data_IF_177249633548
#
_entry.id   IF_177249633548
#
_cell.length_a   1.000
_cell.length_b   1.000
_cell.length_c   1.000
_cell.angle_alpha   90.00
_cell.angle_beta   90.00
_cell.angle_gamma   90.00
#
_symmetry.space_group_name_H-M   'P 1'
#
loop_
_entity.id
_entity.type
_entity.pdbx_description
1 polymer ?
#
# COMPACT_ATOMS: atom_id res chain seq x y z
N UNK A 1 4.97 2.09 5.41
CA UNK A 1 5.77 2.30 5.29
C UNK A 1 6.20 1.81 3.75
N UNK A 2 6.53 3.00 2.71
CA UNK A 2 6.84 3.55 1.25
C UNK A 2 8.35 3.32 0.86
N UNK A 3 9.27 3.63 1.87
CA UNK A 3 11.22 3.47 0.84
C UNK A 3 11.64 2.18 1.65
N UNK A 4 11.72 2.25 2.73
CA UNK A 4 12.73 0.99 3.44
C UNK A 4 11.54 0.34 4.50
N UNK A 5 10.64 -1.21 4.03
CA UNK A 5 9.67 -1.36 5.27
C UNK A 5 10.93 -2.45 6.30
N UNK A 6 11.87 -2.97 5.68
CA UNK A 6 12.67 -4.26 6.18
C UNK A 6 13.22 -2.66 6.86
N UNK A 7 13.43 -1.58 7.66
CA UNK A 7 14.00 -1.20 8.99
C UNK A 7 13.05 -0.86 10.01
N UNK A 8 11.76 -1.24 9.65
CA UNK A 8 11.44 -1.00 11.11
C UNK A 8 12.29 -1.89 12.17
N UNK A 9 12.01 -1.37 13.84
CA UNK A 9 12.86 -1.39 14.55
C UNK A 9 12.07 -2.74 15.51
N UNK A 10 10.88 -2.29 15.81
CA UNK A 10 9.88 -3.01 16.34
C UNK A 10 8.80 -3.98 14.98
N UNK A 11 9.25 -5.09 14.72
CA UNK A 11 8.92 -5.92 13.56
C UNK A 11 7.04 -5.76 13.51
N UNK A 12 6.04 -5.41 12.31
CA UNK A 12 4.79 -5.72 12.60
C UNK A 12 4.45 -6.70 11.50
N UNK A 13 5.12 -7.48 11.41
CA UNK A 13 5.21 -8.81 10.49
C UNK A 13 3.98 -9.92 11.42
N UNK A 14 3.25 -10.66 11.08
CA UNK A 14 2.43 -11.44 11.95
C UNK A 14 1.82 -10.47 13.41
N UNK A 15 2.19 -9.44 13.36
CA UNK A 15 0.76 -8.78 14.23
C UNK A 15 -0.48 -8.02 13.97
N UNK A 16 -1.69 -8.33 14.24
CA UNK A 16 -2.73 -7.90 14.01
C UNK A 16 -3.63 -6.57 14.40
N UNK A 17 -4.52 -5.73 14.15
CA UNK A 17 -4.62 -5.00 15.13
C UNK A 17 -4.13 -4.01 15.86
N UNK A 18 -4.25 -3.53 17.04
CA UNK A 18 -4.09 -2.94 18.21
C UNK A 18 -2.35 -2.80 18.68
N UNK A 19 -2.04 -4.52 18.30
CA UNK A 19 -0.15 -4.73 18.54
C UNK A 19 0.41 -4.44 17.39
N UNK A 20 0.08 -4.27 16.00
CA UNK A 20 1.00 -3.80 14.91
C UNK A 20 0.65 -2.17 15.02
N UNK A 21 -0.66 -1.70 15.56
CA UNK A 21 -0.49 -0.43 15.60
C UNK A 21 0.66 0.42 16.77
N UNK A 22 0.65 -0.21 18.05
CA UNK A 22 1.38 -0.27 19.01
C UNK A 22 3.27 -0.23 18.26
N UNK A 23 3.59 -0.90 18.06
CA UNK A 23 4.80 -1.41 17.06
C UNK A 23 5.29 -0.20 15.93
N UNK A 24 4.03 -0.09 15.43
CA UNK A 24 4.00 0.85 14.79
C UNK A 24 4.40 2.50 15.67
N UNK A 25 3.52 2.69 16.18
CA UNK A 25 3.86 4.50 17.24
C UNK A 25 5.13 4.29 17.71
N UNK A 26 5.52 2.53 18.37
CA UNK A 26 6.84 2.64 18.72
C UNK A 26 8.19 3.24 18.08
N UNK A 27 8.10 2.72 16.76
CA UNK A 27 9.00 2.95 15.40
C UNK A 27 8.82 4.45 15.23
N UNK A 28 7.57 5.41 15.09
CA UNK A 28 7.59 6.74 15.16
C UNK A 28 8.48 7.15 15.63
N UNK A 29 8.15 7.12 16.92
CA UNK A 29 8.70 7.64 18.35
C UNK A 29 10.35 7.60 17.90
N UNK A 30 10.97 6.59 17.97
CA UNK A 30 12.43 6.46 17.76
C UNK A 30 13.06 7.16 16.82
N UNK A 31 12.50 6.57 15.55
CA UNK A 31 12.94 7.90 14.42
C UNK A 31 12.78 8.88 14.54
N UNK A 32 11.38 9.46 14.97
CA UNK A 32 11.33 10.75 14.87
C UNK A 32 12.53 11.39 16.08
N UNK A 33 12.47 10.84 17.37
CA UNK A 33 13.51 11.60 17.79
C UNK A 33 14.61 11.55 17.46
N UNK A 34 15.30 10.58 16.40
CA UNK A 34 16.55 11.19 15.77
C UNK A 34 16.74 11.77 14.87
N UNK A 35 15.73 11.56 14.26
CA UNK A 35 15.54 12.83 12.94
C UNK A 35 15.26 14.21 13.68
N UNK A 36 14.67 14.53 14.96
CA UNK A 36 14.07 15.60 15.54
C UNK A 36 15.69 16.44 15.65
N UNK A 37 16.66 15.45 16.60
CA UNK A 37 17.49 15.60 16.94
C UNK A 37 18.69 15.75 16.03
N UNK A 38 18.66 15.37 15.06
CA UNK A 38 20.10 15.71 13.94
C UNK A 38 18.98 17.26 13.08
N UNK A 39 17.82 17.69 13.09
CA UNK A 39 17.81 18.32 12.46
C UNK A 39 18.01 20.03 13.46
N UNK A 40 17.79 19.50 15.27
CA UNK A 40 18.38 20.72 16.02
C UNK A 40 19.91 20.59 15.68
N UNK A 41 20.63 19.92 15.55
CA UNK A 41 22.37 19.95 15.39
C UNK A 41 22.32 20.94 13.94
N UNK A 42 21.64 20.17 13.04
CA UNK A 42 21.94 21.18 11.76
C UNK A 42 21.65 22.88 11.94
N UNK A 43 20.20 23.34 12.65
CA UNK A 43 19.97 24.49 12.82
C UNK A 43 20.84 24.88 13.65
N UNK A 44 21.44 24.66 14.50
CA UNK A 44 22.38 25.39 15.68
C UNK A 44 23.93 25.52 14.99
N UNK A 45 24.09 24.70 13.74
CA UNK A 45 25.91 24.64 13.30
C UNK A 45 25.62 25.74 12.07
N UNK A 46 24.61 25.66 11.31
CA UNK A 46 24.11 26.52 10.12
C UNK A 46 23.32 26.87 9.26
N UNK A 47 22.32 28.20 10.36
CA UNK A 47 21.14 28.79 9.34
C UNK A 47 21.50 29.44 8.21
N UNK A 48 22.78 29.70 8.28
CA UNK A 48 23.33 30.74 6.87
C UNK A 48 22.96 29.17 5.64
N UNK A 49 23.57 28.16 5.87
CA UNK A 49 22.93 27.00 5.49
C UNK A 49 22.09 26.15 4.53
N UNK A 50 21.20 26.32 6.16
CA UNK A 50 19.35 26.33 5.59
C UNK A 50 18.84 27.28 4.79
N UNK A 51 19.19 28.27 4.24
CA UNK A 51 18.79 29.30 4.02
C UNK A 51 18.93 29.36 2.40
N UNK A 52 20.12 28.48 1.89
CA UNK A 52 20.50 28.00 0.52
C UNK A 52 20.03 27.12 0.36
N UNK A 53 19.86 26.07 1.44
CA UNK A 53 19.18 24.62 0.88
C UNK A 53 17.51 25.15 0.76
N UNK A 54 16.70 26.05 1.16
CA UNK A 54 15.46 25.96 0.82
C UNK A 54 14.76 26.37 -0.09
N UNK A 55 15.50 26.96 -1.02
CA UNK A 55 15.32 27.15 -2.42
C UNK A 55 15.19 25.67 -3.61
N UNK A 56 15.88 24.28 -2.61
CA UNK A 56 15.53 23.45 -4.01
C UNK A 56 14.38 22.51 -2.56
N UNK A 57 14.39 22.86 -1.49
CA UNK A 57 13.23 22.12 -0.59
C UNK A 57 11.85 22.68 -1.67
N UNK A 58 11.64 24.16 -1.67
CA UNK A 58 10.41 24.52 -2.48
C UNK A 58 10.41 24.17 -4.05
N UNK A 59 11.71 23.73 -4.59
CA UNK A 59 11.53 23.47 -5.50
C UNK A 59 10.94 21.90 -5.88
N UNK A 60 11.60 21.20 -5.03
CA UNK A 60 10.82 19.80 -4.95
C UNK A 60 9.13 20.04 -4.33
N UNK A 61 8.90 20.58 -3.93
CA UNK A 61 7.30 21.05 -3.52
C UNK A 61 6.58 21.35 -5.04
N UNK A 62 7.12 22.49 -5.70
CA UNK A 62 6.74 22.39 -6.66
C UNK A 62 6.51 21.87 -8.27
N UNK A 63 7.53 20.75 -8.10
CA UNK A 63 8.14 19.46 -8.82
C UNK A 63 6.75 18.73 -8.80
N UNK A 64 6.45 18.53 -7.25
CA UNK A 64 5.74 17.20 -6.42
C UNK A 64 4.42 17.82 -7.16
N UNK A 65 4.04 19.30 -7.20
CA UNK A 65 2.48 19.63 -7.25
C UNK A 65 2.36 19.61 -9.02
N UNK A 66 3.11 19.77 -9.70
CA UNK A 66 3.30 19.81 -11.16
C UNK A 66 3.32 18.16 -11.64
N UNK A 67 3.63 17.22 -10.99
CA UNK A 67 3.06 16.16 -11.07
C UNK A 67 2.32 15.16 -10.91
N UNK A 68 1.63 15.99 -9.73
CA UNK A 68 0.28 15.47 -9.24
C UNK A 68 -0.91 15.66 -10.57
N UNK A 69 -0.78 16.96 -10.95
CA UNK A 69 -1.49 18.07 -11.72
C UNK A 69 -1.19 16.89 -13.33
N UNK A 70 -0.03 16.77 -13.72
CA UNK A 70 0.24 16.12 -15.32
C UNK A 70 -0.31 14.50 -14.40
N UNK A 71 0.24 13.75 -13.79
CA UNK A 71 -0.84 12.29 -13.28
C UNK A 71 -2.45 12.44 -13.50
N UNK A 72 -3.11 13.63 -12.72
CA UNK A 72 -4.63 13.33 -13.28
C UNK A 72 -5.08 14.13 -14.34
N UNK A 73 -4.11 14.96 -15.47
CA UNK A 73 -4.59 15.16 -17.11
C UNK A 73 -4.05 13.72 -17.60
N UNK A 74 -2.99 12.85 -17.29
CA UNK A 74 -2.57 12.24 -17.91
C UNK A 74 -3.23 10.73 -17.99
N UNK A 75 -4.71 10.82 -16.72
CA UNK A 75 -5.85 9.59 -16.46
C UNK A 75 -6.67 9.47 -17.35
N UNK A 76 -6.93 10.71 -17.96
CA UNK A 76 -8.09 11.33 -18.92
C UNK A 76 -8.06 10.48 -20.08
N UNK A 77 -6.72 10.44 -20.66
CA UNK A 77 -6.16 9.36 -21.68
C UNK A 77 -6.06 8.02 -21.48
N UNK A 78 -5.03 7.76 -20.56
CA UNK A 78 -4.67 6.54 -20.20
C UNK A 78 -4.73 6.33 -18.80
N UNK A 79 -5.74 6.26 -18.84
CA UNK A 79 -5.42 5.26 -16.75
C UNK A 79 -4.76 4.48 -16.39
N UNK A 80 -3.90 4.90 -15.63
CA UNK A 80 -2.69 3.60 -14.81
C UNK A 80 -3.29 2.46 -14.63
N UNK A 81 -3.06 1.33 -14.61
CA UNK A 81 -3.22 0.06 -14.06
C UNK A 81 -3.33 0.00 -12.54
N UNK A 82 -4.12 0.18 -11.85
CA UNK A 82 -3.86 0.03 -10.52
C UNK A 82 -5.13 -0.90 -10.17
N UNK A 83 -4.85 -2.59 -9.69
CA UNK A 83 -5.85 -2.88 -9.64
C UNK A 83 -6.07 -3.04 -8.02
N UNK A 84 -7.64 -3.39 -7.55
CA UNK A 84 -7.71 -3.45 -6.24
C UNK A 84 -8.57 -4.96 -6.33
N UNK A 85 -8.06 -5.75 -5.29
CA UNK A 85 -8.81 -7.08 -5.00
C UNK A 85 -10.41 -6.61 -4.26
N UNK A 86 -11.23 -6.83 -4.68
CA UNK A 86 -12.59 -7.38 -3.78
C UNK A 86 -13.32 -8.54 -3.58
N UNK A 87 -13.56 -8.96 -2.16
CA UNK A 87 -13.98 -10.47 -2.17
C UNK A 87 -15.86 -9.94 -1.90
N UNK A 88 -16.81 -10.42 -2.84
CA UNK A 88 -18.11 -9.60 -2.32
C UNK A 88 -17.98 -8.00 -2.29
N UNK A 89 -18.39 -7.56 -1.38
CA UNK A 89 -17.96 -5.88 -0.86
C UNK A 89 -17.11 -5.46 0.34
N UNK A 90 -16.54 -6.15 0.44
CA UNK A 90 -15.01 -6.12 0.71
C UNK A 90 -13.82 -5.96 0.57
N UNK A 91 -12.83 -4.68 0.73
CA UNK A 91 -11.83 -4.66 0.10
C UNK A 91 -10.90 -5.31 0.85
N UNK A 92 -10.08 -6.35 -0.08
CA UNK A 92 -9.22 -7.06 0.67
C UNK A 92 -7.52 -6.51 0.48
N UNK A 93 -6.70 -6.59 1.21
CA UNK A 93 -5.35 -5.92 1.24
C UNK A 93 -4.54 -6.58 0.43
N UNK A 94 -4.19 -5.97 -0.37
CA UNK A 94 -3.07 -6.87 -1.02
C UNK A 94 -1.46 -7.13 -0.61
N UNK A 95 -2.03 -8.09 0.59
CA UNK A 95 -0.78 -8.48 1.81
C UNK A 95 -0.66 -10.13 1.70
N UNK A 96 0.20 -11.11 1.46
CA UNK A 96 -0.03 -12.23 1.69
C UNK A 96 -0.54 -13.40 0.92
N UNK A 97 -1.20 -12.30 -0.87
CA UNK A 97 -1.49 -13.05 -1.48
C UNK A 97 -0.99 -12.11 -3.06
N UNK A 98 -0.37 -13.37 -4.02
CA UNK A 98 -0.14 -12.59 -5.40
C UNK A 98 -1.30 -11.90 -6.50
N UNK A 99 -2.37 -12.58 -6.52
CA UNK A 99 -3.28 -13.08 -7.58
C UNK A 99 -4.63 -12.55 -7.02
N UNK A 100 -5.56 -11.93 -7.60
CA UNK A 100 -6.91 -11.88 -6.92
C UNK A 100 -7.66 -12.98 -7.42
N UNK A 101 -7.20 -14.03 -7.31
CA UNK A 101 -8.44 -15.08 -7.65
C UNK A 101 -8.11 -16.23 -7.12
N UNK A 102 -9.41 -16.81 -6.85
CA UNK A 102 -9.65 -17.98 -5.82
C UNK A 102 -8.81 -19.50 -6.44
N UNK A 103 -8.95 -19.56 -7.79
CA UNK A 103 -8.42 -20.76 -8.43
C UNK A 103 -7.98 -20.31 -9.05
N UNK A 104 -6.35 -20.66 -9.85
CA UNK A 104 -5.97 -20.62 -11.50
C UNK A 104 -5.57 -21.82 -12.08
N UNK A 105 -5.49 -21.53 -13.43
CA UNK A 105 -5.26 -22.64 -13.72
C UNK A 105 -3.53 -22.43 -14.48
N UNK A 106 -3.05 -23.92 -14.07
CA UNK A 106 -1.83 -24.21 -14.41
C UNK A 106 -1.57 -24.88 -14.98
N UNK A 107 -1.25 -25.08 -16.04
CA UNK A 107 -0.76 -26.86 -17.21
C UNK A 107 -1.94 -27.46 -17.26
N UNK A 108 -2.84 -27.22 -17.38
CA UNK A 108 -4.42 -27.65 -17.93
C UNK A 108 -4.76 -28.58 -16.41
N UNK A 109 -4.15 -28.31 -15.28
CA UNK A 109 -4.40 -28.40 -13.58
C UNK A 109 -4.94 -27.17 -12.86
N UNK A 110 -6.32 -27.26 -12.48
CA UNK A 110 -6.67 -26.35 -11.39
C UNK A 110 -6.26 -26.00 -10.21
N UNK A 111 -5.35 -25.05 -9.88
CA UNK A 111 -4.59 -24.91 -8.60
C UNK A 111 -5.14 -23.68 -7.72
N UNK A 112 -5.28 -23.59 -6.32
CA UNK A 112 -5.38 -23.46 -6.04
C UNK A 112 -4.53 -21.82 -5.46
N UNK A 113 -5.08 -20.67 -5.16
CA UNK A 113 -3.73 -19.22 -5.38
C UNK A 113 -3.30 -19.00 -3.58
N UNK A 114 -2.21 -18.37 -3.52
CA UNK A 114 -2.05 -17.93 -2.17
C UNK A 114 -3.41 -17.74 -1.05
N UNK A 115 -4.46 -16.77 -2.08
CA UNK A 115 -5.37 -16.31 -1.62
C UNK A 115 -6.13 -17.46 -0.77
N UNK A 116 -6.11 -18.15 -1.05
CA UNK A 116 -7.45 -19.10 -0.44
C UNK A 116 -6.67 -19.63 0.59
N UNK A 117 -5.31 -19.86 0.79
CA UNK A 117 -5.11 -20.64 1.62
C UNK A 117 -4.88 -18.88 3.38
N UNK A 118 -5.29 -17.90 2.91
CA UNK A 118 -5.34 -17.07 3.94
C UNK A 118 -7.50 -17.46 4.22
N UNK A 119 -7.97 -17.89 3.54
CA UNK A 119 -9.94 -17.93 4.60
C UNK A 119 -9.76 -19.73 4.17
N UNK A 120 -9.07 -20.68 4.31
CA UNK A 120 -9.27 -22.22 3.95
C UNK A 120 -8.45 -22.70 4.56
N UNK A 121 -8.74 -24.07 5.27
CA UNK A 121 -7.68 -24.84 6.00
C UNK A 121 -6.50 -25.33 5.66
N UNK A 122 -6.84 -25.46 4.03
CA UNK A 122 -5.78 -26.18 3.39
C UNK A 122 -5.65 -25.79 1.64
N UNK A 123 -5.12 -26.13 0.89
CA UNK A 123 -4.41 -25.58 -0.05
C UNK A 123 -5.29 -26.87 -1.41
N UNK A 124 -6.26 -28.02 -0.90
CA UNK A 124 -7.04 -28.71 -1.24
C UNK A 124 -8.51 -28.02 -2.06
N UNK A 125 -9.21 -27.90 -3.20
CA UNK A 125 -10.08 -27.55 -3.40
C UNK A 125 -11.30 -27.89 -2.46
N UNK A 126 -11.42 -29.20 -2.04
CA UNK A 126 -12.15 -29.78 -0.86
C UNK A 126 -11.76 -29.31 0.18
N UNK A 127 -10.93 -27.97 0.55
CA UNK A 127 -11.17 -27.39 2.19
C UNK A 127 -12.01 -26.52 2.56
N UNK A 128 -12.38 -26.70 3.54
CA UNK A 128 -13.72 -26.07 4.39
C UNK A 128 -12.99 -24.61 4.70
N UNK A 129 -13.62 -23.83 4.23
CA UNK A 129 -13.25 -22.41 3.73
C UNK A 129 -14.20 -21.34 4.70
N UNK A 130 -14.13 -20.49 4.99
CA UNK A 130 -14.94 -19.48 5.79
C UNK A 130 -15.88 -18.86 4.83
N UNK A 131 -17.07 -18.57 5.38
CA UNK A 131 -18.71 -18.77 4.82
C UNK A 131 -18.67 -17.69 3.76
N UNK A 132 -18.03 -16.45 4.26
CA UNK A 132 -17.92 -15.19 3.28
C UNK A 132 -17.35 -15.24 2.08
N UNK A 133 -16.08 -16.36 2.38
CA UNK A 133 -15.43 -16.53 1.02
C UNK A 133 -16.02 -17.53 0.28
N UNK A 134 -16.42 -18.83 1.01
CA UNK A 134 -17.07 -19.32 -0.13
C UNK A 134 -18.75 -18.57 -1.15
N UNK A 135 -19.01 -18.14 -0.32
CA UNK A 135 -20.26 -17.38 -0.91
C UNK A 135 -20.05 -16.49 -1.81
N UNK A 136 -19.51 -15.32 -2.10
CA UNK A 136 -19.38 -14.53 -2.48
C UNK A 136 -18.00 -14.82 -3.30
N UNK A 137 -18.03 -13.70 -4.89
CA UNK A 137 -16.89 -13.81 -5.52
C UNK A 137 -15.89 -13.26 -5.22
N UNK A 138 -14.90 -13.07 -6.09
CA UNK A 138 -13.78 -12.44 -5.68
C UNK A 138 -13.30 -11.69 -7.27
N UNK A 139 -13.37 -10.38 -7.19
CA UNK A 139 -13.32 -9.59 -8.41
C UNK A 139 -12.07 -8.41 -8.34
N UNK A 140 -11.87 -8.05 -9.62
CA UNK A 140 -10.34 -6.68 -9.61
C UNK A 140 -11.19 -5.84 -9.90
N UNK A 141 -10.84 -4.64 -9.61
CA UNK A 141 -11.83 -3.26 -10.12
C UNK A 141 -10.24 -2.49 -9.64
N UNK A 142 -10.30 -1.72 -11.26
CA UNK A 142 -9.45 -0.38 -11.01
C UNK A 142 -9.65 0.84 -9.96
N UNK A 143 -8.74 0.66 -9.20
CA UNK A 143 -8.74 2.03 -8.29
C UNK A 143 -8.21 3.58 -8.66
N UNK A 144 -8.02 3.38 -10.06
CA UNK A 144 -7.83 4.57 -10.63
C UNK A 144 -8.21 4.86 -12.08
N UNK A 145 -9.98 4.95 -12.02
CA UNK A 145 -10.60 4.54 -13.07
C UNK A 145 -10.07 5.88 -14.39
N UNK A 146 -9.70 6.99 -13.38
CA UNK A 146 -9.36 7.83 -14.04
C UNK A 146 -10.63 8.98 -14.63
N UNK A 147 -9.87 10.26 -15.17
CA UNK A 147 -11.09 11.50 -14.67
C UNK A 147 -12.69 11.60 -15.40
N UNK A 148 -12.20 11.09 -16.70
CA UNK A 148 -13.42 10.43 -17.71
C UNK A 148 -14.29 9.39 -17.07
N UNK A 149 -14.07 8.42 -16.28
CA UNK A 149 -14.93 7.25 -15.82
C UNK A 149 -16.26 7.60 -15.64
N UNK A 150 -16.44 9.14 -15.00
CA UNK A 150 -17.84 9.33 -14.54
C UNK A 150 -18.36 8.91 -12.94
N UNK A 151 -17.20 8.76 -12.36
CA UNK A 151 -17.38 8.18 -10.70
C UNK A 151 -17.67 9.21 -9.84
N UNK A 152 -17.50 10.55 -9.79
CA UNK A 152 -17.78 11.77 -9.51
C UNK A 152 -18.76 12.19 -10.23
N UNK A 153 -20.16 12.22 -9.62
CA UNK A 153 -21.16 12.97 -10.26
C UNK A 153 -21.89 14.05 -8.99
#
# INVERSE_FOLDING_TARGET
VYIVPQAAIFKMEGLEGAEAEAAMLNNMRVYGTLVLSFMAIVVFVGVKYVNKLALVFLACVICSILAVYAGVIKTAFEPPVFPVCVLGNRTLVWKGFDVCAKIIERENATVTTKLWRLFCDSEFLNATCDSYFATNNVTEIQGIPGIMSGTLR
#
